data_IF_369581678528
#
_entry.id   IF_369581678528
#
_cell.length_a   1.000
_cell.length_b   1.000
_cell.length_c   1.000
_cell.angle_alpha   90.00
_cell.angle_beta   90.00
_cell.angle_gamma   90.00
#
_symmetry.space_group_name_H-M   'P 1'
#
loop_
_entity.id
_entity.type
_entity.pdbx_description
1 polymer ?
#
# COMPACT_ATOMS: atom_id res chain seq x y z
N UNK A 1 20.04 3.84 4.49
CA UNK A 1 19.25 3.10 4.60
C UNK A 1 18.21 3.67 4.45
N UNK A 2 17.23 3.46 3.45
CA UNK A 2 16.36 3.87 2.79
C UNK A 2 15.00 3.57 3.91
N UNK A 3 14.39 4.72 4.37
CA UNK A 3 12.99 4.76 5.12
C UNK A 3 11.88 3.55 4.88
N UNK A 4 11.15 3.24 5.68
CA UNK A 4 10.21 2.42 5.07
C UNK A 4 8.96 2.94 4.67
N UNK A 5 9.24 3.18 3.57
CA UNK A 5 8.09 4.50 2.88
C UNK A 5 7.72 3.51 1.38
N UNK A 6 6.77 3.51 1.53
CA UNK A 6 6.00 3.18 -0.15
C UNK A 6 5.22 4.55 -0.53
N UNK A 7 5.81 5.24 -1.54
CA UNK A 7 5.67 6.16 -2.27
C UNK A 7 4.33 5.83 -3.20
N UNK A 8 2.94 6.45 -2.90
CA UNK A 8 2.31 6.54 -3.90
C UNK A 8 2.33 7.35 -5.43
N UNK A 9 2.96 7.02 -6.27
CA UNK A 9 3.22 7.06 -8.01
C UNK A 9 1.70 7.26 -8.60
N UNK A 10 0.97 8.24 -8.20
CA UNK A 10 -0.55 8.44 -8.36
C UNK A 10 -0.04 9.71 -9.70
N UNK A 11 0.16 9.63 -10.94
CA UNK A 11 -0.19 11.10 -11.51
C UNK A 11 -0.05 10.12 -13.19
N UNK A 12 -1.00 11.11 -14.32
CA UNK A 12 -1.25 10.35 -15.49
C UNK A 12 -0.31 10.55 -15.99
N UNK A 13 1.02 11.09 -15.94
CA UNK A 13 2.16 11.78 -16.83
C UNK A 13 3.14 10.68 -16.55
N UNK A 14 3.66 9.72 -17.69
CA UNK A 14 4.69 8.56 -17.12
C UNK A 14 5.75 9.74 -17.34
N UNK A 15 6.10 10.77 -17.30
CA UNK A 15 7.64 11.71 -17.23
C UNK A 15 7.59 11.74 -15.96
N UNK A 16 6.65 12.31 -15.46
CA UNK A 16 6.43 12.92 -13.81
C UNK A 16 6.83 11.51 -13.27
N UNK A 17 5.93 10.61 -13.64
CA UNK A 17 6.07 9.50 -12.57
C UNK A 17 7.75 9.42 -12.26
N UNK A 18 8.51 9.17 -13.70
CA UNK A 18 9.94 8.83 -13.63
C UNK A 18 10.84 9.70 -12.74
N UNK A 19 10.42 11.04 -12.68
CA UNK A 19 10.90 12.00 -12.07
C UNK A 19 11.22 12.18 -10.51
N UNK A 20 9.36 11.59 -9.94
CA UNK A 20 9.36 11.09 -9.14
C UNK A 20 10.16 10.39 -8.14
N UNK A 21 10.49 9.34 -9.13
CA UNK A 21 11.02 8.28 -8.64
C UNK A 21 12.01 8.26 -8.07
N UNK A 22 13.22 9.29 -9.37
CA UNK A 22 13.99 9.66 -9.17
C UNK A 22 14.45 10.50 -8.09
N UNK A 23 13.71 11.48 -8.11
CA UNK A 23 14.15 12.73 -6.95
C UNK A 23 13.53 12.01 -5.61
N UNK A 24 13.33 10.83 -5.52
CA UNK A 24 12.89 10.15 -3.94
C UNK A 24 14.02 8.66 -3.99
N UNK A 25 14.65 8.39 -4.72
CA UNK A 25 14.72 6.98 -5.07
C UNK A 25 16.09 6.66 -3.55
N UNK A 26 16.35 7.85 -2.88
CA UNK A 26 17.44 7.64 -2.24
C UNK A 26 16.39 7.37 -0.29
N UNK A 27 15.48 7.95 -0.34
CA UNK A 27 14.34 7.95 0.65
C UNK A 27 13.54 7.15 0.88
N UNK A 28 13.13 6.49 -0.55
CA UNK A 28 12.09 5.35 -0.61
C UNK A 28 12.64 4.01 -0.93
N UNK A 29 11.86 2.83 -0.12
CA UNK A 29 12.22 1.70 -0.38
C UNK A 29 10.93 1.00 -1.23
N UNK A 30 9.86 1.55 -1.75
CA UNK A 30 8.88 1.01 -2.41
C UNK A 30 8.19 2.18 -3.37
N UNK A 31 7.85 1.80 -4.53
CA UNK A 31 7.00 2.23 -5.71
C UNK A 31 5.34 1.77 -5.88
N UNK A 32 4.76 2.31 -5.40
CA UNK A 32 3.59 1.85 -5.47
C UNK A 32 2.97 2.20 -6.81
N UNK A 33 2.42 1.75 -7.99
CA UNK A 33 1.70 1.82 -9.26
C UNK A 33 0.22 1.47 -8.73
N UNK A 34 -0.71 2.32 -8.60
CA UNK A 34 -2.08 2.29 -8.56
C UNK A 34 -2.75 1.86 -9.51
N UNK A 35 -4.32 2.04 -9.16
CA UNK A 35 -5.19 1.83 -10.45
C UNK A 35 -5.25 2.50 -11.50
N UNK A 36 -4.97 4.23 -11.09
CA UNK A 36 -4.78 5.27 -12.42
C UNK A 36 -3.65 4.95 -13.28
N UNK A 37 -2.45 4.70 -12.60
CA UNK A 37 -1.58 4.28 -13.35
C UNK A 37 -1.34 2.85 -13.80
N UNK A 38 -1.85 1.81 -13.81
CA UNK A 38 -1.79 0.43 -14.10
C UNK A 38 -2.58 0.65 -15.47
N UNK A 39 -4.22 1.59 -15.16
CA UNK A 39 -5.03 1.40 -16.16
C UNK A 39 -4.73 2.52 -17.22
N UNK A 40 -3.98 3.38 -17.22
CA UNK A 40 -3.05 4.20 -18.14
C UNK A 40 -2.01 3.69 -18.77
N UNK A 41 -1.19 3.23 -18.10
CA UNK A 41 0.08 2.84 -18.56
C UNK A 41 0.64 1.40 -19.20
N UNK A 42 -0.42 0.34 -18.59
CA UNK A 42 -0.04 -1.02 -18.31
C UNK A 42 0.90 -1.30 -18.00
N UNK A 43 1.11 -2.72 -18.84
CA UNK A 43 2.48 -3.14 -18.18
C UNK A 43 4.33 -2.36 -19.17
N UNK A 44 3.72 -1.62 -20.19
CA UNK A 44 4.93 -1.00 -20.81
C UNK A 44 4.95 -0.13 -19.10
N UNK A 45 3.89 0.90 -18.84
CA UNK A 45 4.77 1.67 -17.32
C UNK A 45 5.22 1.52 -16.40
N UNK A 46 4.88 -0.09 -15.65
CA UNK A 46 5.70 -0.53 -15.02
C UNK A 46 6.87 -1.11 -15.28
N UNK A 47 6.97 -1.78 -16.64
CA UNK A 47 8.49 -1.51 -17.11
C UNK A 47 9.28 -0.24 -17.10
N UNK A 48 8.92 0.72 -17.63
CA UNK A 48 9.12 2.22 -17.94
C UNK A 48 10.01 2.30 -16.38
N UNK A 49 8.75 2.15 -15.13
CA UNK A 49 8.87 2.71 -13.83
C UNK A 49 10.26 1.87 -12.93
N UNK A 50 10.24 0.63 -13.25
CA UNK A 50 11.03 -0.78 -12.78
C UNK A 50 12.75 -0.32 -13.54
N UNK A 51 12.69 0.47 -14.95
CA UNK A 51 14.37 1.25 -15.35
C UNK A 51 14.97 2.12 -14.77
N UNK A 52 13.84 2.38 -13.97
CA UNK A 52 14.47 3.94 -13.17
C UNK A 52 14.91 3.41 -11.84
N UNK A 53 14.88 2.73 -11.34
CA UNK A 53 15.03 2.72 -10.23
C UNK A 53 15.33 0.83 -9.41
N UNK A 54 16.27 0.46 -8.43
CA UNK A 54 16.18 -1.09 -7.90
C UNK A 54 15.28 -1.12 -6.84
N UNK A 55 14.55 -0.23 -6.41
CA UNK A 55 12.99 -0.26 -5.29
C UNK A 55 12.39 -1.33 -5.96
N UNK A 56 11.79 -1.93 -4.62
CA UNK A 56 10.49 -2.93 -4.64
C UNK A 56 9.34 -2.04 -5.67
N UNK A 57 8.86 -2.89 -6.29
CA UNK A 57 7.39 -2.13 -7.15
C UNK A 57 6.40 -2.78 -6.20
N UNK A 58 5.32 -2.55 -5.69
CA UNK A 58 3.99 -2.59 -5.47
C UNK A 58 3.19 -2.11 -6.39
N UNK A 59 2.51 -3.20 -7.09
CA UNK A 59 0.75 -3.28 -7.81
C UNK A 59 -0.10 -3.28 -6.94
N UNK A 60 -0.60 -1.93 -6.37
CA UNK A 60 -1.52 -1.44 -6.06
C UNK A 60 -3.21 -2.08 -7.08
N UNK A 61 -3.99 -2.86 -7.49
CA UNK A 61 -4.32 -3.41 -8.26
C UNK A 61 -6.15 -3.56 -7.46
N UNK A 62 -5.86 -3.92 -6.16
CA UNK A 62 -7.26 -4.62 -5.74
C UNK A 62 -8.38 -5.75 -5.99
N UNK A 63 -7.13 -6.18 -6.59
CA UNK A 63 -8.26 -7.60 -7.03
C UNK A 63 -9.29 -8.32 -5.92
N UNK A 64 -10.54 -8.15 -7.10
CA UNK A 64 -11.71 -8.78 -5.92
C UNK A 64 -12.26 -9.39 -7.16
N UNK A 65 -12.50 -10.95 -7.29
CA UNK A 65 -13.29 -11.32 -8.14
C UNK A 65 -13.61 -12.88 -7.61
N UNK A 66 -14.22 -13.92 -8.43
CA UNK A 66 -13.87 -15.33 -8.19
C UNK A 66 -12.77 -15.67 -8.14
N UNK A 67 -12.47 -16.46 -7.35
CA UNK A 67 -10.54 -17.11 -7.21
C UNK A 67 -10.31 -17.63 -8.39
N UNK A 68 -10.75 -18.22 -9.53
CA UNK A 68 -10.12 -18.29 -11.19
C UNK A 68 -9.79 -16.87 -11.34
N UNK A 69 -10.77 -16.07 -11.48
CA UNK A 69 -10.69 -14.43 -12.20
C UNK A 69 -9.17 -14.33 -11.59
N UNK A 70 -9.33 -13.77 -10.29
CA UNK A 70 -8.06 -13.34 -9.12
C UNK A 70 -6.82 -13.95 -9.99
N UNK A 71 -6.72 -15.52 -10.18
CA UNK A 71 -6.00 -16.05 -10.57
C UNK A 71 -5.11 -15.99 -11.62
N UNK A 72 -6.13 -15.25 -12.55
CA UNK A 72 -5.54 -15.55 -14.04
C UNK A 72 -5.10 -13.86 -14.07
N UNK A 73 -5.95 -12.79 -13.44
CA UNK A 73 -5.07 -11.47 -13.42
C UNK A 73 -3.73 -11.39 -12.55
N UNK A 74 -3.44 -12.28 -11.52
CA UNK A 74 -2.58 -12.41 -11.00
C UNK A 74 -0.99 -13.34 -12.02
N UNK A 75 -1.48 -14.33 -12.44
CA UNK A 75 -0.65 -15.08 -13.65
C UNK A 75 -0.49 -13.59 -14.87
N UNK A 76 -1.42 -12.67 -15.33
CA UNK A 76 -1.69 -11.76 -16.12
C UNK A 76 -0.09 -10.59 -16.06
N UNK A 77 0.12 -10.52 -14.82
CA UNK A 77 0.61 -9.16 -14.52
C UNK A 77 2.48 -10.08 -13.76
N UNK A 78 2.49 -11.47 -13.76
CA UNK A 78 3.85 -12.17 -13.15
C UNK A 78 5.01 -11.86 -13.43
N UNK A 79 5.19 -11.51 -15.44
CA UNK A 79 6.67 -11.34 -15.99
C UNK A 79 6.69 -9.80 -15.62
N UNK A 80 6.22 -8.79 -15.25
CA UNK A 80 6.43 -7.96 -14.01
C UNK A 80 6.96 -7.86 -12.83
N UNK A 81 7.07 -9.13 -12.48
CA UNK A 81 7.31 -9.81 -11.03
C UNK A 81 7.49 -8.68 -9.77
N UNK A 82 5.98 -8.26 -9.27
CA UNK A 82 5.86 -7.31 -8.22
C UNK A 82 6.41 -7.87 -6.97
N UNK A 83 7.03 -6.88 -6.76
CA UNK A 83 7.13 -7.51 -4.70
C UNK A 83 6.25 -7.59 -4.03
N UNK A 84 4.72 -6.90 -4.26
CA UNK A 84 3.99 -6.77 -3.69
C UNK A 84 3.01 -6.47 -4.96
N UNK A 85 1.58 -7.17 -4.93
CA UNK A 85 0.46 -7.29 -5.49
C UNK A 85 -0.93 -7.16 -4.47
N UNK A 86 -1.88 -6.47 -4.28
CA UNK A 86 -3.42 -6.15 -3.64
C UNK A 86 -4.49 -7.09 -4.02
N UNK A 87 -4.87 -7.94 -3.26
CA UNK A 87 -6.74 -8.27 -3.11
C UNK A 87 -7.22 -7.77 -2.13
N UNK A 88 -8.76 -7.86 -2.29
CA UNK A 88 -9.07 -7.50 -1.41
C UNK A 88 -9.79 -8.87 -0.52
N UNK A 89 -9.83 -8.61 1.00
CA UNK A 89 -9.33 -9.87 1.79
C UNK A 89 -10.99 -10.11 1.87
N UNK A 90 -11.98 -9.61 1.66
CA UNK A 90 -13.68 -9.40 1.55
C UNK A 90 -13.79 -10.79 0.71
N UNK A 91 -13.03 -10.82 -0.74
CA UNK A 91 -12.72 -11.99 -1.68
C UNK A 91 -13.42 -13.46 -1.03
N UNK A 92 -12.56 -13.76 0.27
CA UNK A 92 -12.79 -14.70 1.52
C UNK A 92 -11.23 -15.58 0.78
N UNK A 93 -11.13 -16.64 1.77
CA UNK A 93 -9.98 -17.50 1.85
C UNK A 93 -9.45 -18.15 0.38
N UNK A 94 -10.56 -18.66 -0.43
CA UNK A 94 -10.55 -19.46 -1.20
C UNK A 94 -9.77 -18.69 -2.68
N UNK A 95 -10.29 -16.80 -2.29
CA UNK A 95 -9.57 -16.19 -3.03
C UNK A 95 -8.06 -15.83 -3.35
N UNK A 96 -8.09 -15.61 -2.00
CA UNK A 96 -6.58 -14.95 -1.25
C UNK A 96 -5.87 -15.90 -1.81
N UNK A 97 -5.48 -17.50 -1.66
CA UNK A 97 -5.49 -18.78 -2.10
C UNK A 97 -4.86 -18.55 -3.07
N UNK A 98 -5.99 -18.49 -4.00
CA UNK A 98 -5.44 -18.48 -5.73
C UNK A 98 -4.87 -17.39 -5.99
N UNK A 99 -4.85 -15.93 -5.86
CA UNK A 99 -3.52 -15.39 -5.82
C UNK A 99 -2.43 -15.90 -5.50
N UNK A 100 -1.83 -16.38 -4.19
CA UNK A 100 -1.03 -16.53 -3.56
C UNK A 100 -0.41 -17.91 -4.53
N UNK A 101 -0.94 -18.64 -4.90
CA UNK A 101 -0.62 -19.59 -5.42
C UNK A 101 -0.22 -19.23 -7.06
N UNK A 102 -0.98 -18.17 -7.33
CA UNK A 102 -0.42 -17.67 -9.11
C UNK A 102 0.58 -16.83 -9.42
N UNK A 103 0.82 -16.55 -8.35
CA UNK A 103 2.00 -15.32 -7.77
C UNK A 103 3.05 -16.03 -6.37
N UNK A 104 3.79 -16.98 -6.84
CA UNK A 104 4.21 -17.57 -5.57
C UNK A 104 5.75 -16.67 -5.14
N UNK A 105 6.39 -15.90 -5.98
CA UNK A 105 7.66 -15.11 -5.94
C UNK A 105 6.60 -13.56 -5.20
N UNK A 106 5.73 -13.48 -5.55
CA UNK A 106 5.34 -11.87 -4.67
C UNK A 106 4.90 -11.95 -3.96
N UNK A 107 4.77 -11.10 -2.79
CA UNK A 107 3.58 -11.03 -1.37
C UNK A 107 2.76 -10.57 -1.90
N UNK A 108 1.24 -11.54 -1.89
CA UNK A 108 -0.19 -10.69 -1.86
C UNK A 108 -0.28 -10.32 -0.96
N UNK A 109 -0.39 -9.22 -0.80
CA UNK A 109 -1.12 -8.42 -0.12
C UNK A 109 -2.65 -7.96 0.09
N UNK A 110 -3.45 -8.13 1.64
CA UNK A 110 -4.69 -8.49 1.52
C UNK A 110 -5.13 -7.10 1.70
N UNK A 111 -6.02 -6.43 1.01
CA UNK A 111 -6.58 -5.03 1.99
C UNK A 111 -7.62 -5.72 3.02
N UNK A 112 -7.53 -5.13 4.10
CA UNK A 112 -8.85 -5.18 4.80
C UNK A 112 -10.07 -4.41 4.76
N UNK A 113 -10.32 -3.64 5.24
CA UNK A 113 -11.47 -2.19 5.37
C UNK A 113 -10.62 -1.21 4.95
N UNK A 114 -11.35 -0.42 3.86
CA UNK A 114 -10.70 0.89 3.21
C UNK A 114 -11.17 2.16 4.01
N UNK A 115 -9.84 2.58 4.26
CA UNK A 115 -9.79 3.53 5.30
C UNK A 115 -10.50 4.87 5.33
N UNK A 116 -11.17 4.77 3.87
CA UNK A 116 -12.70 6.07 3.33
C UNK A 116 -14.03 5.85 3.98
N UNK A 117 -14.29 4.17 4.57
CA UNK A 117 -15.30 3.90 5.04
C UNK A 117 -15.44 4.15 6.49
N UNK A 118 -16.72 4.72 7.03
CA UNK A 118 -17.21 5.03 8.02
C UNK A 118 -17.78 3.48 8.58
N UNK A 119 -17.96 3.47 10.20
CA UNK A 119 -18.56 2.35 11.02
C UNK A 119 -20.36 2.49 9.80
N UNK A 120 -20.96 3.22 9.52
CA UNK A 120 -22.18 3.51 8.94
C UNK A 120 -22.07 3.16 7.91
N UNK A 121 -21.21 3.24 6.78
CA UNK A 121 -20.89 2.41 5.50
C UNK A 121 -20.83 1.45 5.43
N UNK A 122 -19.94 0.44 6.48
CA UNK A 122 -19.49 -0.67 6.99
C UNK A 122 -20.78 -1.38 6.88
N UNK A 123 -22.00 -0.87 8.22
CA UNK A 123 -23.33 -1.21 7.59
C UNK A 123 -23.86 -1.61 6.95
N UNK A 124 -23.95 -0.30 6.17
CA UNK A 124 -24.85 -0.42 4.85
C UNK A 124 -24.59 -1.40 3.86
N UNK A 125 -23.07 -1.13 3.50
CA UNK A 125 -22.72 -2.75 2.55
C UNK A 125 -22.87 -4.03 3.43
N UNK A 126 -23.35 -4.18 4.66
CA UNK A 126 -23.75 -5.73 5.11
C UNK A 126 -22.66 -6.28 6.10
N UNK A 127 -21.70 -5.18 6.38
CA UNK A 127 -20.90 -5.78 7.56
C UNK A 127 -21.86 -5.65 8.92
N UNK A 128 -21.57 -6.73 9.92
CA UNK A 128 -22.15 -7.16 11.23
C UNK A 128 -21.21 -6.30 12.02
N UNK A 129 -19.87 -6.48 12.23
CA UNK A 129 -19.14 -5.61 13.26
C UNK A 129 -18.55 -4.55 12.81
N UNK A 130 -18.06 -3.90 13.69
CA UNK A 130 -17.44 -2.68 13.67
C UNK A 130 -15.67 -2.66 12.46
N UNK A 131 -15.22 -1.85 12.01
CA UNK A 131 -14.18 -1.83 11.56
C UNK A 131 -13.04 -2.53 11.83
N UNK A 132 -12.92 -2.36 12.79
CA UNK A 132 -11.67 -2.63 14.04
C UNK A 132 -11.50 -4.11 14.13
N UNK A 133 -12.67 -4.81 14.46
CA UNK A 133 -13.45 -6.41 14.62
C UNK A 133 -13.27 -7.02 13.13
N UNK A 134 -13.90 -6.38 12.15
CA UNK A 134 -14.08 -6.37 10.42
C UNK A 134 -12.53 -6.55 9.94
N UNK A 135 -11.90 -5.63 10.41
CA UNK A 135 -10.21 -5.61 9.49
C UNK A 135 -9.46 -6.64 10.14
N UNK A 136 -9.41 -7.33 11.73
CA UNK A 136 -8.82 -8.02 12.43
C UNK A 136 -8.93 -9.31 11.81
N UNK A 137 -10.56 -9.99 11.83
CA UNK A 137 -10.95 -11.33 10.94
C UNK A 137 -10.42 -11.24 9.77
N UNK A 138 -10.37 -10.10 8.66
CA UNK A 138 -9.84 -10.39 7.50
C UNK A 138 -8.51 -10.34 7.15
N UNK A 139 -7.93 -9.96 8.41
CA UNK A 139 -6.36 -10.03 8.52
C UNK A 139 -6.05 -11.53 8.49
N UNK A 140 -6.82 -12.28 9.50
CA UNK A 140 -6.53 -13.67 10.05
C UNK A 140 -7.13 -14.23 9.19
N UNK A 141 -8.04 -14.44 8.61
CA UNK A 141 -8.43 -15.29 7.21
C UNK A 141 -7.68 -14.96 6.18
N UNK A 142 -6.67 -13.62 6.00
CA UNK A 142 -6.06 -13.47 4.79
C UNK A 142 -4.52 -14.35 4.69
N UNK A 143 -4.26 -14.05 6.03
CA UNK A 143 -2.66 -14.74 6.59
C UNK A 143 -3.04 -16.05 6.68
N UNK A 144 -4.22 -17.06 6.85
CA UNK A 144 -4.10 -18.40 6.84
C UNK A 144 -4.28 -18.77 5.30
N UNK A 145 -4.88 -18.08 4.61
CA UNK A 145 -4.80 -18.20 3.21
C UNK A 145 -3.52 -18.19 2.31
N UNK A 146 -2.19 -17.43 3.09
CA UNK A 146 -1.12 -17.35 2.44
C UNK A 146 -0.83 -16.11 2.31
N UNK A 147 -1.40 -15.30 2.48
CA UNK A 147 -0.79 -13.62 2.26
C UNK A 147 0.01 -13.09 3.45
N UNK A 148 1.07 -12.85 2.63
CA UNK A 148 2.47 -12.58 3.35
C UNK A 148 2.23 -10.04 3.72
N UNK A 149 1.23 -9.95 3.45
CA UNK A 149 1.24 -8.78 3.76
C UNK A 149 -0.30 -8.34 4.26
N UNK A 150 -0.30 -7.42 4.96
CA UNK A 150 -1.60 -6.78 5.41
C UNK A 150 -1.92 -5.14 4.94
N UNK A 151 -2.93 -4.80 4.67
CA UNK A 151 -3.14 -3.52 3.88
C UNK A 151 -4.06 -2.68 5.28
N UNK A 152 -3.92 -2.12 5.95
CA UNK A 152 -4.95 -1.73 7.20
C UNK A 152 -5.00 -0.20 7.36
N UNK A 153 -5.66 0.19 8.28
CA UNK A 153 -6.09 1.80 8.82
C UNK A 153 -4.39 1.69 10.00
N UNK A 154 -4.29 2.95 10.13
CA UNK A 154 -3.34 3.06 11.08
C UNK A 154 -3.70 2.90 12.59
N UNK A 155 -5.30 2.71 13.26
CA UNK A 155 -5.65 2.54 13.80
C UNK A 155 -5.84 0.97 14.20
N UNK A 156 -6.21 0.41 13.29
CA UNK A 156 -5.82 -1.16 13.27
C UNK A 156 -4.49 -1.89 13.26
N UNK A 157 -3.38 -1.28 13.18
CA UNK A 157 -1.89 -1.56 13.26
C UNK A 157 -1.77 -2.53 14.19
N UNK A 158 -1.78 -1.92 15.50
CA UNK A 158 -1.81 -3.05 16.91
C UNK A 158 -2.30 -4.10 17.05
N UNK A 159 -3.73 -4.13 17.07
CA UNK A 159 -4.47 -5.27 17.05
C UNK A 159 -4.16 -6.10 15.71
N UNK A 160 -4.12 -5.37 14.49
CA UNK A 160 -4.30 -6.67 13.91
C UNK A 160 -2.49 -7.57 13.81
N UNK A 161 -1.09 -6.25 14.13
CA UNK A 161 0.22 -7.15 14.48
C UNK A 161 0.04 -8.09 15.92
N UNK A 162 -1.02 -8.25 16.87
CA UNK A 162 -0.96 -9.03 17.84
C UNK A 162 -1.73 -10.48 17.19
N UNK A 163 -2.53 -10.49 16.37
CA UNK A 163 -3.12 -11.83 15.47
C UNK A 163 -2.26 -12.22 14.63
N UNK A 164 -1.61 -11.57 13.84
CA UNK A 164 -1.06 -11.87 12.43
C UNK A 164 0.75 -12.29 12.74
N UNK A 165 1.23 -11.84 14.16
CA UNK A 165 3.08 -12.26 13.92
C UNK A 165 3.78 -11.13 13.09
N UNK A 166 4.66 -11.25 13.46
CA UNK A 166 6.15 -10.47 13.10
C UNK A 166 6.43 -10.82 11.48
N UNK A 167 6.43 -11.98 11.12
CA UNK A 167 6.88 -12.54 9.70
C UNK A 167 5.62 -11.93 8.80
N UNK A 168 4.43 -10.98 9.23
CA UNK A 168 3.50 -10.84 8.13
C UNK A 168 3.52 -9.47 8.07
N UNK A 169 3.94 -8.80 7.02
CA UNK A 169 4.28 -7.22 6.31
C UNK A 169 3.17 -6.59 6.73
N UNK A 170 3.03 -5.31 7.81
CA UNK A 170 1.29 -4.42 7.74
C UNK A 170 2.59 -3.19 6.77
N UNK A 171 1.31 -2.86 6.30
CA UNK A 171 1.55 -1.76 5.20
C UNK A 171 0.36 -1.04 5.41
N UNK A 172 0.74 0.66 5.72
CA UNK A 172 -0.03 1.30 5.96
C UNK A 172 -0.49 2.92 5.59
N UNK A 173 -1.81 2.77 5.19
CA UNK A 173 -1.86 4.11 4.30
C UNK A 173 -2.83 5.18 5.39
N UNK A 174 -2.82 6.35 5.03
CA UNK A 174 -3.32 7.67 5.68
C UNK A 174 -2.54 7.74 6.88
N UNK A 175 -1.66 7.67 6.57
CA UNK A 175 -0.17 8.77 7.72
C UNK A 175 -0.05 10.02 7.07
N UNK A 176 0.11 11.14 7.99
CA UNK A 176 0.85 12.43 7.75
C UNK A 176 1.88 12.38 8.32
N UNK A 177 2.69 13.52 8.10
CA UNK A 177 3.66 14.47 8.64
C UNK A 177 3.50 14.81 10.07
N UNK A 178 3.82 15.23 10.94
CA UNK A 178 3.11 16.03 12.05
C UNK A 178 2.71 17.79 11.99
N UNK A 179 3.39 18.13 10.61
CA UNK A 179 2.86 19.34 10.85
C UNK A 179 1.74 19.18 9.61
N UNK A 180 1.19 18.55 8.88
CA UNK A 180 -0.44 18.27 8.15
C UNK A 180 -0.88 17.26 8.37
N UNK A 181 -1.16 16.79 9.80
CA UNK A 181 -2.22 16.39 10.59
C UNK A 181 -3.25 17.24 10.66
N UNK A 182 -4.33 16.79 9.86
CA UNK A 182 -5.98 17.54 10.01
C UNK A 182 -6.61 18.62 8.88
N UNK A 183 -5.65 18.37 8.06
CA UNK A 183 -5.52 19.35 6.84
C UNK A 183 -6.38 18.54 5.54
N UNK A 184 -6.77 17.21 5.52
CA UNK A 184 -6.85 16.28 4.40
C UNK A 184 -7.98 15.75 4.66
N UNK A 185 -8.82 14.90 3.53
CA UNK A 185 -9.73 13.79 3.37
C UNK A 185 -9.87 12.60 4.43
N UNK A 186 -8.56 12.44 4.93
CA UNK A 186 -8.47 11.66 5.76
C UNK A 186 -8.69 11.63 7.16
N UNK A 187 -10.12 10.75 7.96
CA UNK A 187 -10.28 11.33 9.05
C UNK A 187 -9.64 10.44 9.92
N UNK A 188 -8.70 9.43 9.87
CA UNK A 188 -7.90 8.46 10.77
C UNK A 188 -6.87 8.65 10.23
N UNK A 189 -5.78 9.52 10.76
CA UNK A 189 -4.73 9.76 10.31
C UNK A 189 -3.62 9.91 11.78
N UNK A 190 -2.15 9.20 11.81
CA UNK A 190 -1.15 8.95 12.64
C UNK A 190 0.24 9.40 11.96
N UNK A 191 0.95 9.46 12.77
CA UNK A 191 2.48 10.37 12.06
C UNK A 191 3.13 8.79 11.54
N UNK A 192 3.89 9.33 10.53
CA UNK A 192 4.60 8.10 9.97
C UNK A 192 5.56 6.94 11.25
N UNK A 193 6.14 7.76 11.89
CA UNK A 193 6.71 7.28 12.83
C UNK A 193 5.96 6.71 14.08
N UNK A 194 4.64 7.02 14.37
CA UNK A 194 3.61 6.87 15.08
C UNK A 194 3.24 5.15 14.85
N UNK A 195 3.05 5.32 13.51
CA UNK A 195 2.85 3.77 13.06
C UNK A 195 3.28 2.97 12.83
N UNK A 196 4.93 3.10 12.60
CA UNK A 196 5.83 1.91 12.72
C UNK A 196 6.05 1.54 14.05
N UNK A 197 6.08 2.58 14.99
CA UNK A 197 6.28 2.55 16.68
C UNK A 197 4.74 1.26 17.14
N UNK A 198 3.74 1.47 16.51
CA UNK A 198 3.04 0.57 16.67
C UNK A 198 2.82 -0.56 15.90
N UNK A 199 3.52 -0.65 14.72
CA UNK A 199 3.98 -1.88 14.54
C UNK A 199 3.53 -2.14 12.78
N UNK A 200 3.39 -1.01 11.95
CA UNK A 200 3.58 -1.21 11.16
C UNK A 200 5.24 -1.36 10.21
N UNK A 201 4.95 -2.20 9.28
CA UNK A 201 6.70 -2.34 8.42
C UNK A 201 6.76 -1.44 7.40
N UNK A 202 5.71 -1.19 6.85
CA UNK A 202 5.92 0.37 5.52
C UNK A 202 4.78 1.14 5.94
N UNK A 203 4.88 2.27 5.59
CA UNK A 203 3.79 3.52 5.46
C UNK A 203 3.75 3.93 3.87
N UNK A 204 2.36 3.85 3.69
CA UNK A 204 2.44 4.34 2.33
C UNK A 204 2.26 5.70 2.40
N UNK A 205 2.40 7.04 1.58
CA UNK A 205 2.83 8.55 1.70
C UNK A 205 2.77 8.79 0.03
N UNK A 206 1.60 9.50 -0.25
CA UNK A 206 1.20 9.98 -2.03
C UNK A 206 1.47 11.88 -1.23
N UNK A 207 0.32 12.13 -1.46
CA UNK A 207 0.35 13.78 -1.31
C UNK A 207 1.28 14.17 -0.93
N UNK A 208 1.63 13.96 0.62
CA UNK A 208 2.80 15.21 1.76
C UNK A 208 4.14 14.96 0.81
N UNK A 209 4.78 14.17 0.08
CA UNK A 209 5.31 14.22 -0.85
C UNK A 209 5.05 14.70 -2.09
N UNK A 210 4.19 13.87 -2.85
CA UNK A 210 4.06 14.35 -4.30
C UNK A 210 3.99 15.77 -4.55
N UNK A 211 2.99 16.49 -3.58
CA UNK A 211 2.78 18.04 -3.65
C UNK A 211 3.71 18.63 -3.89
N UNK A 212 5.21 18.57 -3.42
CA UNK A 212 5.78 19.72 -3.16
C UNK A 212 6.87 19.60 -4.49
N UNK A 213 6.53 18.33 -5.38
CA UNK A 213 6.70 18.78 -6.66
C UNK A 213 6.14 19.65 -7.60
N UNK A 214 5.24 20.38 -7.34
CA UNK A 214 4.68 21.80 -7.83
C UNK A 214 5.81 22.88 -7.49
N UNK A 215 6.30 22.88 -6.65
CA UNK A 215 7.39 23.58 -6.38
C UNK A 215 9.22 23.40 -6.76
N UNK A 216 9.07 22.43 -6.92
CA UNK A 216 10.60 21.81 -8.04
C UNK A 216 10.58 20.10 -7.54
N UNK A 217 12.14 19.89 -8.38
CA UNK A 217 12.36 18.47 -8.14
C UNK A 217 13.55 18.54 -6.58
N UNK A 218 13.94 19.99 -6.24
CA UNK A 218 14.64 19.65 -4.80
C UNK A 218 13.57 19.61 -3.21
N UNK A 219 12.92 20.38 -4.30
CA UNK A 219 11.71 20.81 -2.74
C UNK A 219 11.18 19.14 -2.77
N UNK A 220 10.71 18.48 -3.66
CA UNK A 220 10.60 16.80 -3.68
C UNK A 220 11.21 16.27 -2.65
N UNK A 221 12.27 16.36 -3.57
CA UNK A 221 13.63 15.45 -2.79
C UNK A 221 13.75 16.09 -0.66
N UNK A 222 14.15 17.14 -0.87
CA UNK A 222 14.02 17.42 0.30
C UNK A 222 12.98 16.87 1.70
N UNK A 223 11.55 16.78 0.77
CA UNK A 223 10.51 16.78 1.97
C UNK A 223 10.23 14.99 1.85
N UNK A 224 10.79 14.34 0.85
CA UNK A 224 10.79 12.78 1.03
C UNK A 224 12.29 12.84 1.53
N UNK A 225 13.22 13.44 2.02
CA UNK A 225 13.92 13.26 2.94
C UNK A 225 13.90 13.19 4.20
N UNK A 226 13.26 14.36 4.25
CA UNK A 226 12.49 15.07 6.00
C UNK A 226 11.64 14.11 6.51
N UNK A 227 11.02 13.40 5.49
CA UNK A 227 9.60 12.30 6.11
C UNK A 227 10.78 10.85 6.90
N UNK A 228 11.60 10.91 5.84
CA UNK A 228 12.54 9.74 6.29
C UNK A 228 12.95 9.35 6.97
N UNK A 229 13.80 10.88 7.26
CA UNK A 229 14.13 11.31 8.83
C UNK A 229 13.51 11.24 10.34
N UNK A 230 12.55 11.82 9.89
CA UNK A 230 11.19 11.87 10.82
C UNK A 230 11.22 10.13 11.68
N UNK A 231 10.99 9.28 10.68
CA UNK A 231 10.88 7.46 10.88
C UNK A 231 12.10 7.06 11.26
N UNK A 232 13.00 7.06 10.85
CA UNK A 232 14.69 7.12 11.02
C UNK A 232 15.39 7.18 12.44
N UNK A 233 15.05 8.47 12.95
CA UNK A 233 15.27 9.20 13.95
C UNK A 233 14.55 8.93 15.34
#
# INVERSE_FOLDING_TARGET
MKAPIVLAVDTPDLEVAKRWVNATQDSVSVYKLGLEFFLTFGHQGVRAIKNETDADIFLDLKLHDIPHTVAGAARAVADLSPTFITVHSSGGSSMVKAAVEALPDSKVTAVTILTSLSEEDLFEIGYANPALESAVALAQLSVKAGAKAIVCSPLEIAAIRSVVGDETLIITPGVRPLSEVGTDDQKRTMTPRDAIASGASLVVIGRPITQAWKLGVAEMTAKARSIADEILN
#
